data_IF_790372539126
#
_entry.id   IF_790372539126
#
_cell.length_a   1.000
_cell.length_b   1.000
_cell.length_c   1.000
_cell.angle_alpha   90.00
_cell.angle_beta   90.00
_cell.angle_gamma   90.00
#
_symmetry.space_group_name_H-M   'P 1'
#
loop_
_entity.id
_entity.type
_entity.pdbx_description
1 polymer ?
#
# COMPACT_ATOMS: atom_id res chain seq x y z
N UNK A 1 35.25 16.16 -17.64
CA UNK A 1 34.16 15.96 -17.94
C UNK A 1 33.52 15.64 -16.41
N UNK A 2 32.70 15.87 -16.01
CA UNK A 2 32.56 15.58 -14.54
C UNK A 2 30.70 15.59 -14.54
N UNK A 3 30.49 14.21 -14.01
CA UNK A 3 29.61 13.51 -13.78
C UNK A 3 28.65 14.42 -12.80
N UNK A 4 27.55 14.68 -12.75
CA UNK A 4 26.97 15.32 -11.44
C UNK A 4 26.71 13.77 -10.75
N UNK A 5 26.48 14.04 -9.59
CA UNK A 5 26.04 13.03 -8.03
C UNK A 5 24.53 13.25 -7.82
N UNK A 6 24.08 13.99 -8.53
CA UNK A 6 22.49 14.58 -7.76
C UNK A 6 20.92 13.80 -7.87
N UNK A 7 21.14 12.76 -9.08
CA UNK A 7 19.81 11.75 -9.33
C UNK A 7 19.86 10.40 -8.19
N UNK A 8 20.69 10.32 -7.49
CA UNK A 8 20.86 9.44 -6.37
C UNK A 8 19.80 9.76 -4.90
N UNK A 9 20.00 11.30 -5.02
CA UNK A 9 19.38 11.81 -3.66
C UNK A 9 17.51 12.02 -3.48
N UNK A 10 16.82 12.02 -4.88
CA UNK A 10 15.67 11.99 -4.81
C UNK A 10 14.52 10.47 -4.68
N UNK A 11 15.37 9.28 -5.09
CA UNK A 11 14.65 8.30 -4.62
C UNK A 11 14.73 7.95 -3.22
N UNK A 12 15.79 8.37 -2.77
CA UNK A 12 15.74 7.79 -1.25
C UNK A 12 14.93 8.57 -0.56
N UNK A 13 14.31 10.34 -0.69
CA UNK A 13 13.60 10.81 -0.14
C UNK A 13 11.89 10.92 0.11
N UNK A 14 11.86 9.60 -1.15
CA UNK A 14 10.44 9.09 -1.52
C UNK A 14 10.09 7.91 -0.54
N UNK A 15 11.43 6.89 -0.49
CA UNK A 15 11.03 5.86 0.33
C UNK A 15 11.34 6.01 1.64
N UNK A 16 11.71 7.60 2.14
CA UNK A 16 11.85 7.85 3.93
C UNK A 16 10.51 8.44 4.16
N UNK A 17 9.43 8.91 2.77
CA UNK A 17 8.49 10.31 3.50
C UNK A 17 7.50 9.03 3.36
N UNK A 18 7.23 8.02 2.64
CA UNK A 18 6.59 6.75 2.05
C UNK A 18 6.44 6.01 3.81
N UNK A 19 7.44 5.77 4.57
CA UNK A 19 7.96 4.62 5.50
C UNK A 19 8.09 5.89 6.64
N UNK A 20 8.49 7.04 6.65
CA UNK A 20 8.99 7.98 7.95
C UNK A 20 7.71 8.64 8.90
N UNK A 21 6.07 8.00 8.14
CA UNK A 21 5.34 8.75 8.99
C UNK A 21 5.00 7.70 9.94
N UNK A 22 5.63 6.26 10.01
CA UNK A 22 5.20 5.50 10.87
C UNK A 22 5.93 5.74 12.41
N UNK A 23 7.04 6.68 12.66
CA UNK A 23 7.65 7.28 13.63
C UNK A 23 7.36 8.06 14.40
N UNK A 24 6.05 8.89 14.61
CA UNK A 24 5.26 9.94 15.11
C UNK A 24 3.67 8.75 15.20
N UNK A 25 3.40 7.57 14.79
CA UNK A 25 1.93 7.46 15.17
C UNK A 25 2.15 6.19 16.54
N UNK A 26 3.40 5.66 16.21
CA UNK A 26 3.14 4.18 17.70
C UNK A 26 3.35 5.12 18.83
N UNK A 27 3.29 6.15 19.32
CA UNK A 27 3.24 6.72 20.91
C UNK A 27 1.55 7.37 21.12
N UNK A 28 0.89 7.30 20.40
CA UNK A 28 -0.50 7.66 20.49
C UNK A 28 -1.45 6.63 20.75
N UNK A 29 -1.61 5.75 20.19
CA UNK A 29 -2.15 4.37 20.21
C UNK A 29 -2.34 3.71 21.69
N UNK A 30 -1.29 4.08 22.51
CA UNK A 30 -1.35 3.03 23.57
C UNK A 30 -2.59 3.94 24.97
N UNK A 31 -3.32 4.66 24.53
CA UNK A 31 -3.92 5.45 25.45
C UNK A 31 -5.41 4.78 25.54
N UNK A 32 -5.93 3.83 24.81
CA UNK A 32 -7.38 3.71 24.71
C UNK A 32 -7.84 2.52 24.53
N UNK A 33 -7.52 1.20 25.52
CA UNK A 33 -7.73 -0.10 25.83
C UNK A 33 -8.39 -0.22 26.94
N UNK A 34 -9.57 -0.52 27.55
CA UNK A 34 -10.47 -0.49 28.56
C UNK A 34 -11.83 -0.60 28.02
N UNK A 35 -12.55 -1.30 27.41
CA UNK A 35 -13.77 -1.17 27.80
C UNK A 35 -14.68 -2.07 26.54
N UNK A 36 -15.22 -3.12 27.02
CA UNK A 36 -16.48 -3.42 26.35
C UNK A 36 -16.18 -4.78 25.34
N UNK A 37 -16.05 -5.93 26.16
CA UNK A 37 -16.43 -7.39 25.42
C UNK A 37 -17.72 -7.10 25.10
N UNK A 38 -18.34 -7.70 24.13
CA UNK A 38 -19.36 -8.53 23.90
C UNK A 38 -20.25 -7.77 22.34
N UNK A 39 -19.65 -8.99 21.00
CA UNK A 39 -20.35 -8.82 20.24
C UNK A 39 -20.08 -10.10 19.41
N UNK A 40 -21.47 -10.95 19.11
CA UNK A 40 -21.39 -12.68 18.36
C UNK A 40 -21.20 -12.10 16.95
N UNK A 41 -20.68 -13.31 16.49
CA UNK A 41 -20.35 -13.12 15.05
C UNK A 41 -21.63 -13.32 13.97
N UNK A 42 -21.01 -11.77 13.11
CA UNK A 42 -21.56 -11.21 12.24
C UNK A 42 -20.54 -11.80 11.26
N UNK A 43 -20.88 -12.58 9.86
CA UNK A 43 -20.42 -12.85 8.63
C UNK A 43 -20.04 -11.54 8.56
N UNK A 44 -18.47 -11.41 8.47
CA UNK A 44 -17.59 -10.03 7.96
C UNK A 44 -18.33 -9.32 6.77
N UNK A 45 -19.31 -8.64 6.55
CA UNK A 45 -20.02 -7.70 6.05
C UNK A 45 -18.87 -6.57 5.19
N UNK A 46 -18.13 -6.69 4.30
CA UNK A 46 -17.07 -5.46 4.09
C UNK A 46 -18.27 -4.36 2.63
N UNK A 47 -17.81 -3.34 3.16
CA UNK A 47 -18.03 -1.85 2.71
C UNK A 47 -17.54 -1.45 1.75
N UNK A 48 -18.03 -1.28 0.32
CA UNK A 48 -17.43 -0.08 -0.54
C UNK A 48 -17.17 1.05 -0.17
N UNK A 49 -15.68 1.14 -0.36
CA UNK A 49 -14.75 2.88 0.12
C UNK A 49 -14.46 3.44 -1.04
N UNK A 50 -14.72 4.68 -1.87
CA UNK A 50 -14.33 5.32 -2.46
C UNK A 50 -13.43 5.81 -2.10
N UNK A 51 -11.78 5.97 -2.74
CA UNK A 51 -11.17 7.18 -2.76
C UNK A 51 -10.64 7.96 -3.77
N UNK A 52 -11.48 8.85 -3.84
CA UNK A 52 -11.10 9.77 -5.35
C UNK A 52 -9.37 10.25 -5.49
N UNK A 53 -8.81 10.58 -4.73
CA UNK A 53 -7.19 10.92 -4.45
C UNK A 53 -6.03 9.82 -5.42
N UNK A 54 -6.78 8.70 -5.03
CA UNK A 54 -6.25 7.10 -5.98
C UNK A 54 -6.81 6.88 -7.07
N UNK A 55 -8.09 7.15 -7.35
CA UNK A 55 -8.79 6.98 -8.19
C UNK A 55 -9.53 5.00 -8.16
N UNK A 56 -9.76 5.21 -6.83
CA UNK A 56 -10.01 3.59 -6.89
C UNK A 56 -11.41 3.47 -5.71
N UNK A 57 -12.37 2.30 -5.81
CA UNK A 57 -12.70 2.15 -4.23
C UNK A 57 -12.51 0.84 -4.55
N UNK A 58 -12.83 0.26 -3.29
CA UNK A 58 -12.33 -1.54 -2.09
C UNK A 58 -12.72 -2.01 -1.65
N UNK A 59 -13.38 -3.27 -1.35
CA UNK A 59 -14.92 -3.42 -0.05
C UNK A 59 -13.48 -3.70 1.13
N UNK A 60 -13.92 -2.97 1.78
CA UNK A 60 -13.31 -2.48 3.01
C UNK A 60 -13.63 -3.36 4.52
N UNK A 61 -12.68 -4.56 4.69
CA UNK A 61 -13.94 -5.56 5.45
C UNK A 61 -14.18 -4.55 6.85
N UNK A 62 -14.86 -5.37 7.75
CA UNK A 62 -15.40 -5.15 8.98
C UNK A 62 -14.39 -5.07 9.94
N UNK A 63 -14.06 -4.07 10.52
CA UNK A 63 -13.29 -3.67 11.70
C UNK A 63 -11.76 -3.24 11.50
N UNK A 64 -11.65 -3.01 10.23
CA UNK A 64 -10.30 -2.49 9.88
C UNK A 64 -10.52 -0.74 9.62
N UNK A 65 -9.41 -0.51 10.27
CA UNK A 65 -9.32 0.99 10.25
C UNK A 65 -8.61 1.22 8.96
N UNK A 66 -9.26 2.66 8.53
CA UNK A 66 -9.08 3.43 7.31
C UNK A 66 -8.47 4.70 7.16
N UNK A 67 -7.35 4.82 6.74
CA UNK A 67 -6.48 6.01 6.84
C UNK A 67 -6.12 6.41 5.46
N UNK A 68 -6.43 7.67 4.98
CA UNK A 68 -6.48 8.31 3.65
C UNK A 68 -5.92 9.58 4.01
N UNK A 69 -4.35 9.87 3.35
CA UNK A 69 -3.46 10.63 2.88
C UNK A 69 -3.64 11.24 1.50
N UNK A 70 -4.39 12.00 1.17
CA UNK A 70 -4.60 12.74 -0.03
C UNK A 70 -3.51 13.44 -0.46
N UNK A 71 -2.90 14.20 0.52
CA UNK A 71 -1.21 14.97 -0.25
C UNK A 71 -0.60 13.77 -1.02
N UNK A 72 -0.55 12.77 -0.49
CA UNK A 72 0.82 11.92 -0.93
C UNK A 72 -0.15 10.68 -1.83
N UNK A 73 -1.72 10.30 -2.16
CA UNK A 73 -2.63 10.05 -2.69
C UNK A 73 -2.07 8.53 -2.42
N UNK A 74 -2.29 8.15 -1.02
CA UNK A 74 -2.15 6.66 -0.29
C UNK A 74 -3.47 6.82 0.54
N UNK A 75 -4.30 5.91 0.32
CA UNK A 75 -4.77 5.02 1.47
C UNK A 75 -3.89 3.41 2.04
N UNK A 76 -4.46 3.58 3.36
CA UNK A 76 -3.98 2.56 4.54
C UNK A 76 -5.32 2.12 5.11
N UNK A 77 -5.20 0.71 4.75
CA UNK A 77 -6.22 -0.64 5.47
C UNK A 77 -5.51 -1.09 6.89
N UNK A 78 -5.46 -0.72 8.02
CA UNK A 78 -4.74 -1.51 8.75
C UNK A 78 -5.52 -2.90 9.43
N UNK A 79 -5.73 -4.14 9.48
CA UNK A 79 -6.51 -5.30 10.11
C UNK A 79 -6.07 -4.57 11.60
N UNK A 80 -7.84 -5.01 12.30
CA UNK A 80 -8.19 -4.92 13.57
C UNK A 80 -6.57 -5.47 14.65
N UNK A 81 -6.01 -6.34 14.61
CA UNK A 81 -4.77 -7.18 15.11
C UNK A 81 -3.57 -6.27 15.19
N UNK A 82 -3.76 -5.24 14.31
CA UNK A 82 -2.11 -4.59 13.55
C UNK A 82 -1.19 -5.55 13.20
N UNK A 83 -1.54 -6.86 12.82
CA UNK A 83 -0.57 -7.42 12.80
C UNK A 83 -0.29 -7.78 10.70
N UNK A 84 -1.50 -6.44 10.39
CA UNK A 84 -1.33 -6.98 8.42
C UNK A 84 -2.10 -5.53 8.27
N UNK A 85 -1.57 -5.41 7.41
CA UNK A 85 -1.99 -4.00 6.24
C UNK A 85 -2.13 -3.81 4.84
N UNK A 86 -3.07 -2.79 4.55
CA UNK A 86 -2.64 -3.25 2.74
C UNK A 86 -2.52 -1.55 2.91
N UNK A 87 -1.62 -0.93 2.15
CA UNK A 87 -1.76 0.19 1.33
C UNK A 87 -2.27 0.86 -0.22
N UNK A 88 -2.41 1.46 -0.61
CA UNK A 88 -3.17 1.67 -2.00
C UNK A 88 -2.36 2.92 -2.31
N UNK A 89 -1.85 3.01 -3.02
CA UNK A 89 -0.88 4.53 -3.67
C UNK A 89 -1.52 4.96 -5.02
N UNK A 90 -1.66 5.44 -5.39
CA UNK A 90 -1.76 6.16 -6.82
C UNK A 90 -0.67 7.34 -7.02
N UNK A 91 -0.22 6.70 -8.19
CA UNK A 91 1.14 7.23 -8.82
C UNK A 91 0.67 8.32 -9.99
N UNK A 92 0.72 9.66 -10.61
CA UNK A 92 0.28 10.01 -11.94
C UNK A 92 1.66 10.52 -12.58
N UNK A 93 2.61 9.42 -13.03
CA UNK A 93 3.66 9.08 -13.90
C UNK A 93 3.98 9.16 -14.99
N UNK A 94 3.00 9.75 -15.93
CA UNK A 94 2.53 9.88 -17.35
C UNK A 94 4.38 9.08 -17.89
N UNK A 95 4.12 8.56 -19.07
CA UNK A 95 5.07 7.66 -19.74
C UNK A 95 6.25 7.27 -19.34
N UNK A 96 5.95 6.42 -18.17
CA UNK A 96 6.17 5.66 -17.62
C UNK A 96 5.45 4.31 -17.88
N UNK A 97 5.99 2.79 -18.07
CA UNK A 97 5.52 1.55 -18.12
C UNK A 97 5.13 0.85 -16.98
N UNK A 98 4.22 0.27 -16.60
CA UNK A 98 3.93 -0.38 -15.48
C UNK A 98 4.88 -1.54 -15.27
N UNK A 99 5.46 -1.89 -15.94
CA UNK A 99 6.90 -2.48 -15.84
C UNK A 99 8.17 -1.63 -15.53
N UNK A 100 8.00 -0.88 -16.35
CA UNK A 100 9.34 0.22 -15.65
C UNK A 100 9.58 0.61 -14.29
N UNK A 101 7.86 1.08 -13.86
CA UNK A 101 7.55 1.14 -12.16
C UNK A 101 7.58 0.03 -11.59
N UNK A 102 7.62 -0.98 -11.65
CA UNK A 102 7.68 -1.88 -10.95
C UNK A 102 9.23 -2.29 -10.99
N UNK A 103 9.95 -2.04 -12.39
CA UNK A 103 11.45 -2.70 -11.83
C UNK A 103 11.92 -1.62 -11.22
N UNK A 104 11.59 -0.50 -10.81
CA UNK A 104 12.57 0.49 -10.10
C UNK A 104 12.00 0.50 -9.22
N UNK A 105 10.92 0.13 -8.53
CA UNK A 105 10.15 -0.02 -6.76
C UNK A 105 10.79 -0.98 -6.39
N UNK A 106 11.15 -2.39 -6.89
CA UNK A 106 11.61 -3.88 -6.95
C UNK A 106 12.93 -3.35 -6.16
N UNK A 107 13.74 -2.69 -7.02
CA UNK A 107 15.32 -2.02 -7.04
C UNK A 107 15.24 -1.08 -5.87
N UNK A 108 14.35 -0.27 -5.91
CA UNK A 108 14.55 0.50 -4.39
C UNK A 108 13.99 -0.06 -3.01
N UNK A 109 13.55 -1.26 -3.03
CA UNK A 109 12.93 -2.15 -2.04
C UNK A 109 14.16 -3.18 -1.40
N UNK A 110 15.00 -3.43 -2.59
CA UNK A 110 15.95 -4.20 -2.95
C UNK A 110 14.98 -5.83 -3.00
N UNK A 111 13.94 -5.74 -3.38
CA UNK A 111 13.18 -7.28 -4.15
C UNK A 111 14.05 -7.61 -5.36
N UNK A 112 13.47 -8.96 -5.16
CA UNK A 112 13.70 -9.89 -6.54
C UNK A 112 12.87 -9.03 -7.71
N UNK A 113 13.26 -9.83 -9.07
CA UNK A 113 12.75 -9.19 -10.08
C UNK A 113 11.00 -9.30 -10.17
N UNK A 114 10.74 -8.17 -10.31
CA UNK A 114 8.98 -8.11 -10.85
C UNK A 114 8.36 -9.48 -11.81
N UNK A 115 7.82 -10.08 -11.08
CA UNK A 115 6.99 -11.09 -12.10
C UNK A 115 5.49 -10.46 -12.58
N UNK A 116 5.26 -11.09 -14.06
CA UNK A 116 3.88 -10.99 -14.30
C UNK A 116 2.82 -11.58 -14.02
N UNK A 117 1.74 -10.48 -13.26
CA UNK A 117 0.63 -11.15 -12.28
C UNK A 117 -0.96 -10.51 -12.69
N UNK A 118 -2.28 -10.91 -12.76
CA UNK A 118 -2.99 -9.68 -13.02
C UNK A 118 -2.99 -9.09 -13.59
N UNK A 119 -2.37 -9.02 -14.77
CA UNK A 119 -2.44 -7.56 -15.71
C UNK A 119 -1.50 -6.25 -14.99
N UNK A 120 -0.68 -6.81 -13.83
CA UNK A 120 0.19 -6.01 -13.60
C UNK A 120 1.64 -7.06 -13.23
N UNK A 121 2.19 -6.72 -12.10
CA UNK A 121 3.41 -6.81 -11.75
C UNK A 121 3.42 -7.33 -9.81
N UNK A 122 3.94 -8.17 -9.95
CA UNK A 122 4.39 -8.72 -8.04
C UNK A 122 5.61 -9.22 -8.07
N UNK A 123 6.20 -8.89 -6.83
CA UNK A 123 6.98 -8.83 -6.32
C UNK A 123 7.07 -8.79 -4.65
N UNK A 124 8.07 -9.63 -4.22
CA UNK A 124 8.29 -10.05 -2.81
C UNK A 124 9.46 -9.44 -2.07
N UNK A 125 9.37 -8.12 -1.07
CA UNK A 125 10.19 -7.76 -0.57
C UNK A 125 10.58 -8.09 1.30
N UNK A 126 11.13 -7.45 2.08
CA UNK A 126 11.42 -7.62 3.29
C UNK A 126 11.52 -6.19 4.11
N UNK A 127 10.68 -5.43 4.75
CA UNK A 127 10.59 -3.91 5.18
C UNK A 127 12.13 -3.67 5.95
N UNK A 128 12.34 -2.77 6.47
CA UNK A 128 13.33 -2.49 7.50
C UNK A 128 13.14 -3.27 9.07
N UNK A 129 11.79 -3.20 9.16
CA UNK A 129 11.60 -3.97 10.68
C UNK A 129 11.32 -5.09 10.51
N UNK A 130 11.63 -5.93 9.59
CA UNK A 130 11.66 -7.24 9.21
C UNK A 130 10.29 -8.08 8.92
N UNK A 131 9.22 -7.14 8.59
CA UNK A 131 7.96 -7.83 7.94
C UNK A 131 7.60 -8.25 6.59
N UNK A 132 7.58 -9.48 6.62
CA UNK A 132 7.34 -10.17 5.00
C UNK A 132 6.30 -9.07 3.88
N UNK A 133 6.37 -8.73 2.99
CA UNK A 133 5.70 -7.71 2.36
C UNK A 133 5.43 -8.24 1.28
N UNK A 134 4.68 -7.97 0.42
CA UNK A 134 4.09 -8.23 -1.07
C UNK A 134 3.89 -6.53 -2.15
N UNK A 135 4.78 -6.41 -3.02
CA UNK A 135 4.00 -5.23 -3.93
C UNK A 135 3.67 -5.83 -5.05
N UNK A 136 2.44 -5.07 -5.55
CA UNK A 136 1.49 -5.33 -6.64
C UNK A 136 1.24 -4.12 -7.41
N UNK A 137 2.14 -4.19 -8.37
CA UNK A 137 1.84 -2.69 -9.67
C UNK A 137 0.90 -3.10 -10.38
N UNK A 138 -0.15 -1.82 -11.08
CA UNK A 138 -0.73 -2.32 -12.20
C UNK A 138 -1.30 -1.08 -12.24
N UNK A 139 -1.55 -0.70 -13.57
CA UNK A 139 -2.41 0.17 -14.44
C UNK A 139 -2.08 0.22 -15.92
N UNK A 140 -2.13 1.66 -16.58
CA UNK A 140 -1.55 1.74 -17.89
C UNK A 140 -0.62 3.17 -18.04
N UNK A 141 -0.60 3.44 -18.77
CA UNK A 141 0.11 4.07 -19.24
C UNK A 141 0.49 5.94 -19.15
N UNK A 142 -0.58 6.45 -18.07
CA UNK A 142 -1.45 7.52 -17.57
C UNK A 142 -1.74 7.69 -16.05
N UNK A 143 -1.89 6.00 -15.53
CA UNK A 143 -2.30 6.37 -13.99
C UNK A 143 -1.64 4.58 -13.40
N UNK A 144 -0.82 4.69 -12.68
CA UNK A 144 -0.34 3.45 -11.81
C UNK A 144 -0.61 4.02 -10.72
N UNK A 145 -0.94 2.61 -10.13
CA UNK A 145 -1.65 1.97 -8.85
C UNK A 145 -0.29 0.78 -8.54
N UNK A 146 -0.15 1.46 -7.33
CA UNK A 146 0.62 0.24 -6.05
C UNK A 146 0.10 -0.29 -4.90
N UNK A 147 -0.17 -1.47 -4.59
CA UNK A 147 -0.68 -2.32 -3.75
C UNK A 147 0.42 -2.57 -3.04
N UNK A 148 0.53 -2.24 -1.61
CA UNK A 148 1.61 -2.77 -0.59
C UNK A 148 1.12 -3.45 0.46
N UNK A 149 0.98 -5.19 0.38
CA UNK A 149 0.59 -5.91 1.76
C UNK A 149 1.71 -6.00 2.66
N UNK A 150 1.16 -5.89 3.66
CA UNK A 150 2.07 -5.93 5.05
C UNK A 150 1.66 -7.13 6.07
N UNK A 151 2.50 -7.93 6.05
CA UNK A 151 1.96 -9.11 6.85
C UNK A 151 1.42 -10.33 6.58
N UNK A 152 0.59 -11.49 6.75
CA UNK A 152 0.03 -12.18 6.26
C UNK A 152 -1.54 -12.56 6.87
N UNK A 153 -2.89 -11.83 5.70
CA UNK A 153 -4.11 -12.25 5.91
C UNK A 153 -4.97 -12.35 5.01
N UNK A 154 -5.97 -13.15 5.85
CA UNK A 154 -6.93 -13.68 5.04
C UNK A 154 -7.53 -13.11 3.91
N UNK A 155 -8.10 -11.89 4.41
CA UNK A 155 -8.45 -11.41 3.58
C UNK A 155 -7.92 -10.55 2.58
N UNK A 156 -6.65 -10.68 2.42
CA UNK A 156 -5.72 -9.86 1.27
C UNK A 156 -6.10 -10.14 -0.32
N UNK A 157 -6.87 -11.30 -0.41
CA UNK A 157 -7.05 -11.67 -1.57
C UNK A 157 -8.53 -11.22 -1.93
N UNK A 158 -9.21 -11.28 -0.83
CA UNK A 158 -10.73 -10.39 -1.12
C UNK A 158 -10.64 -8.98 -1.59
N UNK A 159 -9.85 -8.15 -0.53
CA UNK A 159 -9.29 -6.76 -0.90
C UNK A 159 -8.86 -6.92 -2.15
N UNK A 160 -7.49 -7.19 -2.71
CA UNK A 160 -7.22 -6.69 -3.68
C UNK A 160 -7.94 -7.51 -4.89
N UNK A 161 -8.37 -8.49 -5.03
CA UNK A 161 -9.84 -8.23 -5.57
C UNK A 161 -11.13 -7.59 -5.88
N UNK A 162 -11.61 -6.68 -4.93
CA UNK A 162 -12.46 -6.14 -4.91
C UNK A 162 -12.05 -4.40 -5.03
N UNK A 163 -10.39 -4.36 -5.79
CA UNK A 163 -10.14 -2.59 -6.31
C UNK A 163 -10.57 -2.92 -7.57
N UNK A 164 -11.00 -1.27 -7.82
CA UNK A 164 -11.79 -0.77 -9.14
C UNK A 164 -11.44 0.55 -9.26
N UNK A 165 -11.12 0.82 -10.79
CA UNK A 165 -10.98 1.89 -11.02
C UNK A 165 -11.96 2.89 -10.93
N UNK A 166 -11.72 4.13 -10.39
CA UNK A 166 -13.28 4.95 -10.64
C UNK A 166 -12.81 5.78 -12.00
N UNK A 167 -14.40 5.63 -12.31
CA UNK A 167 -14.56 6.99 -13.70
C UNK A 167 -14.48 8.02 -13.85
#
# INVERSE_FOLDING_TARGET
>A
MTLHPEEGRRGKAFCEEVFGVRRSFILVVFAFLLGIWAFWGMAASAAERRFPSIRCAVDVPEGWEVEEDEENATVSLTAPDEDAAVMLTGIDEPGVSVSEFAERVAQEVGADKPEPSGGGYRFSFTDEEGFSCQGIVMGDEKFVSMITLLGQHQAFESIVRSIRELD
#
